data_IF_209749307460
#
_entry.id   IF_209749307460
#
_cell.length_a   1.000
_cell.length_b   1.000
_cell.length_c   1.000
_cell.angle_alpha   90.00
_cell.angle_beta   90.00
_cell.angle_gamma   90.00
#
_symmetry.space_group_name_H-M   'P 1'
#
loop_
_entity.id
_entity.type
_entity.pdbx_description
1 polymer ?
#
# COMPACT_ATOMS: atom_id res chain seq x y z
N UNK A 1 -5.62 8.00 16.28
CA UNK A 1 -5.90 6.24 15.73
C UNK A 1 -4.25 5.90 16.47
N UNK A 2 -4.86 4.34 16.68
CA UNK A 2 -3.61 3.82 17.33
C UNK A 2 -3.02 2.80 15.75
N UNK A 3 -2.09 2.27 16.57
CA UNK A 3 -1.14 0.79 15.36
C UNK A 3 -1.97 0.00 16.10
N UNK A 4 -2.34 -0.81 15.14
CA UNK A 4 -3.44 -2.46 15.89
C UNK A 4 -2.60 -3.26 16.03
N UNK A 5 -1.97 -3.70 14.62
CA UNK A 5 -0.54 -4.72 14.09
C UNK A 5 0.34 -4.13 13.33
N UNK A 6 1.46 -5.01 13.67
CA UNK A 6 2.39 -5.08 12.95
C UNK A 6 2.71 -6.86 12.43
N UNK A 7 3.08 -6.23 10.76
CA UNK A 7 2.90 -7.53 10.79
C UNK A 7 4.25 -8.16 9.74
N UNK A 8 4.85 -9.10 10.04
CA UNK A 8 6.14 -9.80 9.11
C UNK A 8 5.57 -10.85 7.95
N UNK A 9 6.03 -10.96 6.85
CA UNK A 9 6.15 -12.40 6.53
C UNK A 9 7.87 -12.75 6.00
N UNK A 10 7.07 -13.89 6.60
CA UNK A 10 8.75 -15.00 5.95
C UNK A 10 8.95 -15.59 4.36
N UNK A 11 9.96 -15.81 3.78
CA UNK A 11 10.24 -16.67 2.70
C UNK A 11 9.47 -18.20 2.60
N UNK A 12 8.30 -17.95 2.07
CA UNK A 12 7.08 -19.11 1.83
C UNK A 12 6.64 -19.35 0.73
N UNK A 13 6.28 -20.96 0.55
CA UNK A 13 6.19 -20.96 -0.94
C UNK A 13 4.26 -21.01 -0.75
N UNK A 14 3.56 -20.83 -1.29
CA UNK A 14 2.09 -20.34 -1.32
C UNK A 14 1.59 -21.18 -1.43
N UNK A 15 1.07 -22.20 -0.90
CA UNK A 15 0.19 -23.73 -1.07
C UNK A 15 -0.90 -22.91 -2.12
N UNK A 16 -0.83 -22.56 -3.82
CA UNK A 16 -2.45 -22.39 -3.95
C UNK A 16 -1.87 -22.64 -5.93
N UNK A 17 -3.22 -23.33 -6.36
CA UNK A 17 -2.89 -23.42 -7.09
C UNK A 17 -2.71 -22.38 -8.73
N UNK A 18 -3.17 -20.85 -8.08
CA UNK A 18 -2.50 -20.44 -8.97
C UNK A 18 -1.47 -19.52 -8.90
N UNK A 19 -0.70 -19.43 -8.00
CA UNK A 19 0.56 -19.17 -7.44
C UNK A 19 1.75 -19.76 -6.90
N UNK A 20 3.12 -20.57 -7.26
CA UNK A 20 4.38 -21.63 -6.98
C UNK A 20 5.28 -20.56 -6.52
N UNK A 21 5.11 -19.72 -6.23
CA UNK A 21 6.69 -18.61 -6.04
C UNK A 21 6.82 -18.16 -4.60
N UNK A 22 8.34 -18.80 -4.45
CA UNK A 22 8.54 -17.95 -2.80
C UNK A 22 7.81 -16.22 -2.53
N UNK A 23 7.24 -15.80 -1.99
CA UNK A 23 6.41 -14.82 -1.49
C UNK A 23 6.60 -14.41 0.21
N UNK A 24 6.44 -13.55 0.78
CA UNK A 24 6.52 -13.52 2.15
C UNK A 24 4.63 -12.66 1.89
N UNK A 25 3.99 -12.64 1.55
CA UNK A 25 2.38 -12.00 1.20
C UNK A 25 1.40 -12.54 2.79
N UNK A 26 2.29 -13.92 2.98
CA UNK A 26 1.34 -14.29 4.69
C UNK A 26 2.11 -13.86 5.64
N UNK A 27 2.04 -12.72 6.15
CA UNK A 27 1.89 -11.41 7.33
C UNK A 27 1.51 -12.72 8.66
N UNK A 28 2.51 -12.60 9.66
CA UNK A 28 1.89 -12.74 10.56
C UNK A 28 2.38 -11.53 11.63
N UNK A 29 1.15 -11.31 12.84
CA UNK A 29 1.75 -10.60 13.78
C UNK A 29 2.46 -10.67 14.61
N UNK A 30 3.66 -9.25 14.58
CA UNK A 30 4.50 -9.39 15.70
C UNK A 30 4.22 -8.19 17.02
N UNK A 31 4.89 -8.18 18.29
CA UNK A 31 4.59 -7.26 19.33
C UNK A 31 5.24 -5.85 18.69
N UNK A 32 6.73 -6.18 17.96
CA UNK A 32 7.10 -4.50 17.67
C UNK A 32 8.65 -5.18 16.75
N UNK A 33 8.75 -4.22 15.80
CA UNK A 33 9.53 -4.42 15.09
C UNK A 33 10.22 -2.78 14.17
N UNK A 34 11.20 -3.30 14.16
CA UNK A 34 12.18 -2.18 13.71
C UNK A 34 11.93 -1.85 12.30
N UNK A 35 11.83 -0.30 11.98
CA UNK A 35 11.57 -0.07 10.55
C UNK A 35 12.54 1.18 9.74
N UNK A 36 12.78 0.74 8.81
CA UNK A 36 14.02 1.73 7.61
C UNK A 36 13.66 1.90 6.47
N UNK A 37 14.34 3.10 5.82
CA UNK A 37 13.99 2.53 4.44
C UNK A 37 14.32 1.56 3.84
N UNK A 38 14.38 0.31 3.98
CA UNK A 38 14.76 -0.40 3.38
C UNK A 38 13.43 -1.48 3.90
N UNK A 39 12.37 -0.98 4.91
CA UNK A 39 11.01 -1.88 4.95
C UNK A 39 11.38 -1.88 6.48
N UNK A 40 10.37 -2.73 6.99
CA UNK A 40 10.56 -3.52 8.41
C UNK A 40 11.33 -4.65 8.56
N UNK A 41 11.70 -4.92 9.43
CA UNK A 41 13.22 -5.68 9.59
C UNK A 41 12.09 -7.00 9.88
N UNK A 42 13.24 -7.96 9.47
CA UNK A 42 12.48 -9.40 9.52
C UNK A 42 11.57 -9.68 8.17
N UNK A 43 10.89 -8.76 7.79
CA UNK A 43 9.77 -8.95 6.44
C UNK A 43 10.50 -9.28 5.28
N UNK A 44 9.67 -10.31 4.60
CA UNK A 44 10.44 -10.81 2.99
C UNK A 44 9.36 -10.31 1.98
N UNK A 45 10.36 -9.74 1.24
CA UNK A 45 9.75 -8.94 -0.23
C UNK A 45 10.28 -10.21 -1.17
N UNK A 46 9.34 -11.31 -1.71
CA UNK A 46 9.67 -12.06 -3.04
C UNK A 46 9.88 -11.03 -3.93
N UNK A 47 9.21 -10.52 -4.50
CA UNK A 47 9.08 -9.43 -5.71
C UNK A 47 9.37 -8.13 -5.79
N UNK A 48 11.05 -7.86 -5.38
CA UNK A 48 11.82 -6.65 -5.53
C UNK A 48 11.04 -5.96 -6.69
N UNK A 49 10.73 -6.19 -8.14
CA UNK A 49 10.61 -5.58 -9.25
C UNK A 49 9.62 -4.68 -8.79
N UNK A 50 8.42 -5.46 -8.39
CA UNK A 50 7.15 -4.74 -8.06
C UNK A 50 6.82 -4.21 -6.80
N UNK A 51 7.30 -4.96 -5.74
CA UNK A 51 6.53 -4.15 -4.67
C UNK A 51 8.15 -3.91 -4.07
N UNK A 52 8.09 -3.22 -2.77
CA UNK A 52 9.52 -2.71 -1.93
C UNK A 52 10.43 -1.80 -2.98
N UNK A 53 11.35 -1.30 -2.10
CA UNK A 53 12.32 -0.38 -2.59
C UNK A 53 11.79 0.87 -1.82
N UNK A 54 12.74 2.61 -1.31
CA UNK A 54 12.27 3.39 -1.04
C UNK A 54 10.95 3.72 -0.73
N UNK A 55 10.65 4.00 -1.72
CA UNK A 55 9.06 4.89 -2.02
C UNK A 55 7.69 3.52 -1.86
N UNK A 56 8.25 2.33 -1.35
CA UNK A 56 6.94 1.65 -1.20
C UNK A 56 7.55 0.55 0.00
N UNK A 57 8.43 1.17 1.16
CA UNK A 57 9.37 0.25 2.03
C UNK A 57 8.05 -0.39 3.37
N UNK A 58 7.35 0.04 3.49
CA UNK A 58 5.86 0.09 4.13
C UNK A 58 4.74 0.04 3.96
N UNK A 59 3.86 -0.96 3.40
CA UNK A 59 2.76 -1.20 3.28
C UNK A 59 1.54 -0.87 4.42
N UNK A 60 0.80 0.23 4.72
CA UNK A 60 -0.16 0.20 5.69
C UNK A 60 -1.49 -0.29 4.82
N UNK A 61 -2.26 -0.57 6.25
CA UNK A 61 -3.82 -1.24 5.70
C UNK A 61 -4.49 -0.84 6.79
N UNK A 62 -6.08 -0.44 7.04
CA UNK A 62 -6.76 -0.27 8.42
C UNK A 62 -7.72 -0.50 8.08
N UNK A 63 -8.23 -0.60 9.99
CA UNK A 63 -9.67 -1.36 10.30
C UNK A 63 -10.93 -1.11 9.54
N UNK A 64 -10.76 0.29 9.01
CA UNK A 64 -12.66 0.61 8.27
C UNK A 64 -12.40 -0.35 7.01
N UNK A 65 -10.80 -0.05 6.51
CA UNK A 65 -11.23 -0.94 5.22
C UNK A 65 -11.49 -2.80 5.60
N UNK A 66 -10.69 -3.21 6.38
CA UNK A 66 -10.91 -4.88 7.06
C UNK A 66 -12.73 -4.56 7.04
N UNK A 67 -13.08 -4.17 7.73
CA UNK A 67 -14.64 -3.92 8.62
C UNK A 67 -15.26 -4.52 7.11
N UNK A 68 -14.93 -3.10 5.97
CA UNK A 68 -15.55 -3.30 4.60
C UNK A 68 -15.35 -4.58 3.88
N UNK A 69 -14.12 -5.29 4.23
CA UNK A 69 -14.07 -6.68 3.43
C UNK A 69 -14.66 -7.94 4.35
N UNK A 70 -14.43 -7.35 5.74
CA UNK A 70 -15.19 -8.60 6.34
C UNK A 70 -16.48 -8.97 6.32
N UNK A 71 -17.13 -7.51 6.42
CA UNK A 71 -18.90 -7.45 5.56
C UNK A 71 -19.24 -7.72 3.81
N UNK A 72 -17.97 -7.75 2.96
CA UNK A 72 -18.09 -8.22 1.71
C UNK A 72 -18.00 -9.68 1.64
N UNK A 73 -17.32 -10.31 2.51
CA UNK A 73 -16.75 -11.54 2.37
C UNK A 73 -17.44 -12.60 2.84
N UNK A 74 -18.28 -11.75 4.32
CA UNK A 74 -19.09 -12.34 5.13
C UNK A 74 -18.22 -13.69 6.18
N UNK A 75 -17.17 -13.30 6.26
CA UNK A 75 -15.91 -13.64 6.95
C UNK A 75 -15.42 -12.89 7.71
N UNK A 76 -14.78 -13.19 9.15
CA UNK A 76 -13.71 -12.37 9.77
C UNK A 76 -12.63 -12.36 8.93
N UNK A 77 -11.69 -11.41 8.81
CA UNK A 77 -10.10 -11.52 7.85
C UNK A 77 -9.08 -10.69 9.21
N UNK A 78 -8.04 -11.18 9.11
CA UNK A 78 -7.50 -10.85 9.89
C UNK A 78 -5.90 -10.03 9.55
N UNK A 79 -5.54 -9.05 10.20
CA UNK A 79 -4.64 -7.91 9.83
C UNK A 79 -3.43 -9.04 9.15
N UNK A 80 -2.56 -8.38 8.29
CA UNK A 80 -1.89 -8.94 7.80
C UNK A 80 -2.00 -9.49 6.49
N UNK A 81 -3.39 -9.99 6.59
CA UNK A 81 -3.93 -10.90 4.94
C UNK A 81 -3.98 -10.01 3.76
N UNK A 82 -3.68 -9.00 3.83
CA UNK A 82 -3.54 -7.96 2.50
C UNK A 82 -1.82 -8.00 2.42
N UNK A 83 -1.22 -8.94 3.15
CA UNK A 83 0.19 -8.55 2.76
C UNK A 83 1.04 -7.02 3.68
N UNK A 84 0.05 -6.87 4.39
CA UNK A 84 0.82 -5.27 4.83
C UNK A 84 1.41 -5.00 6.23
N UNK A 85 2.36 -4.29 6.03
CA UNK A 85 2.84 -4.35 7.42
C UNK A 85 2.84 -3.75 8.39
N UNK A 86 1.99 -2.60 8.58
CA UNK A 86 1.45 -1.85 9.53
C UNK A 86 -0.04 -1.83 9.24
N UNK A 87 -1.27 -2.43 10.38
CA UNK A 87 -2.76 -2.03 10.17
C UNK A 87 -3.00 -0.85 11.38
N UNK A 88 -3.59 -0.02 11.15
CA UNK A 88 -4.03 1.35 11.46
C UNK A 88 -5.38 1.55 11.78
N UNK A 89 -5.98 1.54 13.27
CA UNK A 89 -7.24 2.13 13.20
C UNK A 89 -7.86 3.37 12.86
N UNK A 90 -8.82 3.89 12.64
CA UNK A 90 -9.87 4.94 12.08
C UNK A 90 -8.74 5.60 11.40
N UNK A 91 -8.59 5.21 9.87
CA UNK A 91 -8.55 6.04 8.98
C UNK A 91 -8.75 5.04 8.06
N UNK A 92 -9.12 6.19 6.85
CA UNK A 92 -9.85 4.85 5.70
C UNK A 92 -8.76 5.60 4.82
N UNK A 93 -7.90 4.47 4.16
CA UNK A 93 -6.71 4.36 3.18
C UNK A 93 -7.07 5.09 2.07
N UNK A 94 -7.86 5.10 1.43
CA UNK A 94 -8.63 5.64 0.19
C UNK A 94 -8.43 7.18 0.35
N UNK A 95 -8.71 7.89 1.38
CA UNK A 95 -8.47 9.31 1.56
C UNK A 95 -7.11 10.27 1.46
N UNK A 96 -6.42 8.98 1.81
CA UNK A 96 -5.14 9.57 1.95
C UNK A 96 -4.03 10.27 0.45
N UNK A 97 -3.43 11.38 1.00
CA UNK A 97 -2.81 11.87 0.16
C UNK A 97 -1.38 11.72 -0.40
N UNK A 98 -0.89 11.74 -1.36
CA UNK A 98 0.49 11.46 -1.39
C UNK A 98 1.27 12.82 -0.63
N UNK A 99 2.12 12.50 -0.06
CA UNK A 99 2.66 13.41 0.61
C UNK A 99 2.01 13.62 2.26
N UNK A 100 1.16 12.93 2.25
CA UNK A 100 0.80 12.76 3.85
C UNK A 100 1.85 12.24 4.72
N UNK A 101 1.65 12.34 6.10
CA UNK A 101 2.81 12.16 6.74
C UNK A 101 1.58 10.75 8.08
N UNK A 102 2.22 9.91 8.57
CA UNK A 102 1.35 9.62 9.36
C UNK A 102 3.04 9.13 10.28
N UNK A 103 3.05 9.93 11.92
CA UNK A 103 4.00 9.92 12.71
C UNK A 103 3.27 9.01 13.60
N UNK A 104 3.97 7.60 13.86
CA UNK A 104 3.88 6.54 14.61
C UNK A 104 4.91 6.09 15.63
N UNK A 105 5.13 6.74 17.14
CA UNK A 105 5.63 6.88 17.79
C UNK A 105 7.34 7.94 17.32
N UNK A 106 7.94 7.18 17.18
CA UNK A 106 9.57 7.89 16.82
C UNK A 106 9.45 7.81 15.42
N UNK A 107 8.68 7.12 14.33
CA UNK A 107 8.75 6.73 13.18
C UNK A 107 7.75 7.60 12.55
N UNK A 108 8.55 8.55 11.56
CA UNK A 108 7.65 9.32 10.74
C UNK A 108 7.46 8.17 9.03
N UNK A 109 6.52 8.51 8.58
CA UNK A 109 6.14 7.96 7.39
C UNK A 109 5.61 9.09 6.50
N UNK A 110 6.12 8.91 4.99
CA UNK A 110 5.16 9.56 4.31
C UNK A 110 4.54 8.87 2.88
N UNK A 111 3.42 8.99 2.61
CA UNK A 111 2.23 8.95 1.73
C UNK A 111 2.87 8.88 0.05
N UNK A 112 3.34 7.58 -0.21
CA UNK A 112 3.30 7.56 -1.72
C UNK A 112 2.42 6.99 -2.92
N UNK A 113 1.97 5.96 -2.66
CA UNK A 113 1.46 5.27 -3.66
C UNK A 113 0.38 4.57 -3.09
N UNK A 114 -0.97 4.10 -4.10
CA UNK A 114 -1.70 3.27 -3.65
C UNK A 114 -1.30 1.78 -3.59
N UNK A 115 -1.77 0.63 -3.26
CA UNK A 115 -1.52 -0.17 -3.94
C UNK A 115 -2.03 -1.28 -4.87
N UNK A 116 -1.24 -1.59 -6.06
CA UNK A 116 -1.91 -2.77 -7.09
C UNK A 116 -2.36 -3.60 -6.43
N UNK A 117 -3.20 -5.12 -6.78
CA UNK A 117 -3.42 -5.89 -6.13
C UNK A 117 -2.62 -6.55 -7.79
N UNK A 118 -1.91 -8.14 -7.56
CA UNK A 118 -1.61 -8.77 -7.93
C UNK A 118 -1.79 -9.89 -7.78
N UNK A 119 -1.34 -11.12 -8.49
CA UNK A 119 -1.70 -12.36 -8.79
C UNK A 119 -1.07 -13.25 -7.41
N UNK A 120 -0.49 -12.83 -6.66
CA UNK A 120 -0.08 -13.43 -5.26
C UNK A 120 -0.97 -13.29 -3.77
N UNK A 121 -1.73 -12.17 -4.72
CA UNK A 121 -2.66 -11.71 -3.66
C UNK A 121 -3.80 -12.20 -3.93
N UNK A 122 -4.58 -12.83 -5.51
CA UNK A 122 -5.47 -13.47 -5.61
C UNK A 122 -5.21 -14.90 -5.29
N UNK A 123 -4.18 -15.26 -5.12
CA UNK A 123 -3.49 -16.67 -4.51
C UNK A 123 -3.51 -16.71 -3.15
N UNK A 124 -3.59 -16.03 -2.03
CA UNK A 124 -3.30 -15.41 -0.77
C UNK A 124 -4.67 -15.45 -0.55
N UNK A 125 -6.19 -15.21 -1.01
CA UNK A 125 -7.46 -14.96 -1.03
C UNK A 125 -8.02 -16.61 -1.41
N UNK A 126 -7.53 -17.18 -2.14
CA UNK A 126 -8.01 -18.28 -2.76
C UNK A 126 -9.05 -17.91 -3.95
N UNK A 127 -9.02 -16.71 -4.60
CA UNK A 127 -9.96 -16.05 -5.63
C UNK A 127 -9.43 -15.76 -6.44
N UNK A 128 -9.30 -16.49 -7.93
CA UNK A 128 -8.99 -15.62 -9.10
C UNK A 128 -9.13 -14.22 -9.59
N UNK A 129 -10.79 -14.57 -9.13
CA UNK A 129 -11.56 -12.80 -9.27
C UNK A 129 -10.71 -11.89 -8.14
N UNK A 130 -10.21 -12.03 -6.84
CA UNK A 130 -9.73 -11.00 -5.95
C UNK A 130 -8.95 -9.77 -6.74
N UNK A 131 -8.45 -10.01 -7.40
CA UNK A 131 -7.82 -8.87 -8.43
C UNK A 131 -8.78 -7.51 -8.84
N UNK A 132 -9.73 -8.24 -9.61
CA UNK A 132 -11.16 -7.43 -10.00
C UNK A 132 -11.44 -6.89 -8.92
N UNK A 133 -11.97 -7.59 -8.04
CA UNK A 133 -12.90 -7.47 -6.54
C UNK A 133 -12.12 -6.39 -5.71
N UNK A 134 -10.89 -6.24 -5.89
CA UNK A 134 -9.84 -5.82 -4.91
C UNK A 134 -9.52 -4.07 -6.04
N UNK A 135 -9.67 -4.11 -7.17
CA UNK A 135 -9.71 -3.09 -8.02
C UNK A 135 -10.96 -2.75 -7.73
N UNK A 136 -12.16 -3.06 -7.62
CA UNK A 136 -13.97 -2.57 -7.74
C UNK A 136 -13.86 -1.87 -6.51
N UNK A 137 -13.11 -2.06 -4.99
CA UNK A 137 -13.39 -1.48 -4.04
C UNK A 137 -12.64 -0.60 -3.55
N UNK A 138 -11.64 -0.26 -4.56
CA UNK A 138 -11.38 1.04 -4.33
C UNK A 138 -10.57 1.67 -2.91
N UNK A 139 -10.46 0.35 -2.02
CA UNK A 139 -9.78 0.55 -0.88
C UNK A 139 -8.24 -0.31 -0.77
N UNK A 140 -7.19 0.89 -1.86
CA UNK A 140 -5.68 0.27 -2.06
C UNK A 140 -4.81 0.14 -1.12
N UNK A 141 -5.30 0.74 0.12
CA UNK A 141 -3.80 0.74 1.12
C UNK A 141 -3.44 1.79 0.70
N UNK A 142 -1.92 2.05 1.89
CA UNK A 142 -0.90 3.06 1.45
C UNK A 142 0.04 2.92 1.16
N UNK A 143 1.22 2.69 0.42
CA UNK A 143 2.66 2.74 0.31
C UNK A 143 3.46 3.70 0.49
N UNK A 144 4.54 3.59 1.36
CA UNK A 144 4.79 4.66 2.40
C UNK A 144 6.59 5.00 2.20
N UNK A 145 7.13 5.25 2.06
CA UNK A 145 8.71 6.02 2.38
C UNK A 145 8.80 6.01 3.63
N UNK A 146 9.94 5.72 4.71
CA UNK A 146 10.21 6.15 5.67
C UNK A 146 11.19 7.12 5.59
N UNK A 147 10.22 8.69 6.48
CA UNK A 147 11.37 9.81 6.88
C UNK A 147 12.21 9.71 7.70
N UNK A 148 11.99 9.07 9.03
CA UNK A 148 12.72 9.13 10.56
C UNK A 148 12.45 7.62 10.72
N UNK A 149 13.53 6.34 10.61
CA UNK A 149 13.73 5.21 10.84
C UNK A 149 13.34 5.08 12.65
N UNK A 150 12.37 4.58 12.97
CA UNK A 150 12.25 3.88 13.92
C UNK A 150 12.09 2.40 14.69
N UNK A 151 12.12 2.29 15.79
CA UNK A 151 11.07 0.96 16.31
C UNK A 151 9.64 1.37 16.55
N UNK A 152 9.15 0.32 16.38
CA UNK A 152 7.38 0.75 16.56
C UNK A 152 6.98 -0.74 17.37
N UNK A 153 5.72 -0.71 18.67
CA UNK A 153 5.27 -1.43 19.24
C UNK A 153 3.44 -1.32 19.17
N UNK A 154 3.18 -2.16 19.28
CA UNK A 154 1.30 -2.46 18.63
C UNK A 154 0.36 -1.20 19.94
N UNK A 155 -0.23 -0.69 20.09
CA UNK A 155 -0.79 0.43 20.57
C UNK A 155 -0.32 1.76 20.38
N UNK A 156 1.17 1.79 20.23
CA UNK A 156 1.95 3.23 19.49
C UNK A 156 0.59 3.85 18.67
N UNK A 157 1.12 5.15 19.38
CA UNK A 157 -0.46 6.63 18.74
C UNK A 157 0.40 6.78 17.76
N UNK A 158 -0.91 7.01 16.89
CA UNK A 158 -0.81 7.38 15.30
C UNK A 158 -1.29 8.73 15.04
N UNK A 159 -0.33 10.08 14.62
CA UNK A 159 -1.40 11.22 14.17
C UNK A 159 -0.95 10.96 12.37
N UNK A 160 -2.00 11.62 12.30
CA UNK A 160 -1.70 12.00 10.17
C UNK A 160 -1.42 13.86 10.47
N UNK A 161 -0.68 13.98 9.77
CA UNK A 161 -0.76 15.28 9.06
C UNK A 161 -0.39 15.35 7.71
N UNK A 162 -1.39 16.30 7.11
CA UNK A 162 -1.89 16.34 5.63
C UNK A 162 -0.41 17.20 5.07
N UNK A 163 -0.15 16.61 3.95
CA UNK A 163 0.46 16.87 2.90
C UNK A 163 -0.02 18.42 2.54
N UNK A 164 1.36 19.05 1.07
CA UNK A 164 0.87 20.22 0.93
C UNK A 164 -0.76 19.85 -0.22
N UNK A 165 -0.36 18.41 -0.99
CA UNK A 165 -0.96 17.71 -1.92
C UNK A 165 -2.22 17.73 -2.13
N UNK A 166 -3.12 17.81 -2.64
CA UNK A 166 -4.71 16.85 -2.79
C UNK A 166 -5.10 15.92 -3.74
N UNK A 167 -3.71 15.17 -3.82
CA UNK A 167 -3.69 13.64 -4.67
C UNK A 167 -4.13 12.69 -4.04
N UNK A 168 -5.28 12.51 -4.06
CA UNK A 168 -5.62 10.86 -3.15
C UNK A 168 -4.75 10.06 -3.69
N UNK A 169 -4.92 8.60 -2.89
CA UNK A 169 -4.77 7.33 -3.37
C UNK A 169 -6.07 6.70 -3.98
N UNK A 170 -7.45 6.97 -3.80
CA UNK A 170 -8.27 6.56 -4.67
C UNK A 170 -8.05 7.34 -5.43
N UNK A 171 -7.59 8.51 -6.20
CA UNK A 171 -7.13 8.86 -7.60
C UNK A 171 -6.04 8.64 -8.44
N UNK A 172 -5.18 8.19 -7.60
CA UNK A 172 -4.52 7.63 -7.93
C UNK A 172 -3.99 6.45 -8.75
N UNK A 173 -4.78 5.97 -7.63
CA UNK A 173 -5.31 4.05 -7.97
C UNK A 173 -6.42 4.36 -9.36
N UNK A 174 -7.54 5.08 -9.57
CA UNK A 174 -7.76 5.29 -10.24
C UNK A 174 -7.62 5.37 -11.68
N UNK A 175 -6.80 6.35 -11.72
CA UNK A 175 -5.85 6.84 -12.84
C UNK A 175 -4.67 5.93 -13.15
N UNK A 176 -4.45 5.02 -12.38
CA UNK A 176 -3.51 3.38 -12.89
C UNK A 176 -4.00 3.37 -13.84
N UNK A 177 -5.16 2.72 -13.78
CA UNK A 177 -6.46 2.34 -14.64
C UNK A 177 -7.23 3.25 -15.61
N UNK A 178 -7.21 4.19 -15.57
CA UNK A 178 -7.53 4.98 -16.47
C UNK A 178 -6.79 4.55 -18.23
N UNK A 179 -5.62 4.27 -18.41
CA UNK A 179 -4.55 4.18 -19.45
C UNK A 179 -4.91 5.01 -20.35
N UNK A 180 -5.01 5.58 -21.77
CA UNK A 180 -5.07 6.80 -22.40
C UNK A 180 -6.40 7.77 -21.97
N UNK A 181 -7.33 7.78 -21.25
CA UNK A 181 -8.27 8.96 -20.43
C UNK A 181 -7.88 9.80 -19.66
N UNK A 182 -6.70 10.32 -19.47
CA UNK A 182 -6.46 11.08 -18.49
C UNK A 182 -5.66 12.21 -19.23
N UNK A 183 -6.36 13.68 -19.24
CA UNK A 183 -6.11 14.94 -19.61
C UNK A 183 -4.50 15.48 -19.40
N UNK A 184 -3.34 16.03 -19.97
CA UNK A 184 -2.22 16.29 -19.84
C UNK A 184 -2.29 17.54 -18.18
N UNK A 185 -2.93 18.08 -17.97
CA UNK A 185 -3.40 18.97 -16.92
C UNK A 185 -3.62 18.01 -15.78
N UNK A 186 -4.35 17.09 -16.02
CA UNK A 186 -4.05 15.34 -14.45
C UNK A 186 -3.16 15.32 -14.24
N UNK A 187 -2.40 14.65 -15.65
CA UNK A 187 -0.82 13.98 -15.16
C UNK A 187 -0.32 14.72 -15.20
N UNK A 188 0.04 16.23 -14.90
CA UNK A 188 1.07 17.18 -14.42
C UNK A 188 0.56 17.43 -12.86
N UNK A 189 -0.63 16.95 -12.41
CA UNK A 189 -1.22 17.85 -11.09
C UNK A 189 -0.72 16.23 -10.26
N UNK A 190 -0.92 15.32 -10.89
CA UNK A 190 -0.63 13.64 -10.36
C UNK A 190 1.26 13.82 -9.90
N UNK A 191 1.62 14.35 -11.04
CA UNK A 191 3.13 14.60 -11.29
C UNK A 191 3.77 15.29 -10.44
N UNK A 192 3.58 16.66 -10.10
CA UNK A 192 3.10 17.79 -8.91
C UNK A 192 3.57 17.11 -7.22
N UNK A 193 2.96 15.88 -7.23
CA UNK A 193 2.76 15.39 -5.63
C UNK A 193 4.24 14.17 -5.83
N UNK A 194 4.61 13.98 -4.39
CA UNK A 194 5.78 12.76 -3.84
C UNK A 194 5.38 11.98 -4.42
N UNK A 195 4.66 11.37 -5.11
CA UNK A 195 4.30 9.84 -6.06
C UNK A 195 5.55 9.17 -5.77
N UNK A 196 5.08 7.68 -5.56
CA UNK A 196 6.56 6.99 -5.98
C UNK A 196 6.98 6.95 -7.33
N UNK A 197 8.00 6.22 -7.20
CA UNK A 197 9.33 6.60 -8.48
C UNK A 197 8.26 5.68 -9.82
N UNK A 198 7.91 4.36 -9.24
CA UNK A 198 7.10 3.77 -10.15
C UNK A 198 5.75 3.98 -10.63
N UNK A 199 4.99 4.67 -10.33
CA UNK A 199 3.87 5.64 -10.73
C UNK A 199 4.33 6.95 -11.71
N UNK A 200 5.64 7.69 -10.94
CA UNK A 200 5.99 8.61 -11.36
C UNK A 200 6.78 7.94 -12.96
N UNK A 201 7.20 6.94 -13.04
CA UNK A 201 7.54 6.66 -14.58
C UNK A 201 6.81 6.30 -15.19
N UNK A 202 5.58 6.12 -14.88
CA UNK A 202 4.14 5.14 -15.32
C UNK A 202 3.49 6.64 -15.93
N UNK A 203 3.55 7.93 -15.48
CA UNK A 203 2.84 8.72 -15.99
C UNK A 203 3.40 9.93 -16.41
N UNK A 204 4.91 9.71 -16.20
CA UNK A 204 6.02 10.76 -17.61
C UNK A 204 5.63 10.14 -18.69
N UNK A 205 5.89 8.34 -18.98
CA UNK A 205 5.74 8.51 -20.19
C UNK A 205 4.61 8.34 -20.96
N UNK A 206 2.80 8.47 -20.02
CA UNK A 206 1.97 8.69 -20.62
C UNK A 206 1.90 10.08 -21.04
N UNK A 207 2.47 11.22 -19.92
CA UNK A 207 2.22 12.45 -20.78
C UNK A 207 3.54 13.15 -21.83
N UNK A 208 4.30 12.14 -21.94
CA UNK A 208 5.10 12.38 -23.35
C UNK A 208 4.32 11.98 -24.77
N UNK A 209 3.75 11.09 -24.33
CA UNK A 209 2.83 10.23 -25.33
C UNK A 209 1.59 11.32 -25.76
N UNK A 210 0.80 12.22 -24.88
CA UNK A 210 -0.03 12.72 -25.06
C UNK A 210 0.80 14.30 -26.21
N UNK A 211 1.83 14.66 -25.55
CA UNK A 211 2.67 15.94 -26.07
C UNK A 211 3.52 15.43 -27.82
N UNK A 212 3.57 14.03 -28.13
CA UNK A 212 4.15 13.42 -29.24
C UNK A 212 2.81 13.08 -30.13
N UNK A 213 1.58 13.50 -29.99
CA UNK A 213 0.02 13.37 -31.49
C UNK A 213 -0.18 14.79 -31.33
#
# INVERSE_FOLDING_TARGET
>A
MKLVSINIGQREILESALYKKPTGIQKRAVPSARVSSLGVAGDYVGDQKYHGGPDQAVYIYTVPDYDWWTAQLEKPIAPGTFGENLTISHLESATLCAGDRLQIGALLLEVTAPRIPCSTLAAQMEDAQFVKRFKLAERPGAYCRVITPASVQTDDPVTLERGAFDVTLRELYASHYAHAKLEESQLERLLAAPIAVRMRVMFEARLERLGAG
#
